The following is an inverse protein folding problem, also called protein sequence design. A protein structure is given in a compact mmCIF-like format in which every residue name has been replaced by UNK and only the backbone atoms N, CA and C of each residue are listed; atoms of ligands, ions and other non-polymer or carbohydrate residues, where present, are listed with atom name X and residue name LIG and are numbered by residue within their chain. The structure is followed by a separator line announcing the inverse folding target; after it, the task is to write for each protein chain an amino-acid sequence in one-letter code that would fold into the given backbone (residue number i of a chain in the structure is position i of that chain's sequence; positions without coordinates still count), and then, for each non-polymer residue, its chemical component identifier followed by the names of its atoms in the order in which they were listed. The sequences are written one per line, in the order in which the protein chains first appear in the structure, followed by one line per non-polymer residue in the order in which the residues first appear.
data_IF_656491638361
#
_entry.id   IF_656491638361
#
_cell.length_a   1.000
_cell.length_b   1.000
_cell.length_c   1.000
_cell.angle_alpha   90.00
_cell.angle_beta   90.00
_cell.angle_gamma   90.00
#
_symmetry.space_group_name_H-M   'P 1'
#
loop_
_entity.id
_entity.type
_entity.pdbx_description
1 polymer ?
#
# COMPACT_ATOMS: atom_id res chain seq x y z
N UNK A 1 -10.73 13.39 -34.03
CA UNK A 1 -9.57 13.14 -32.61
C UNK A 1 -9.79 11.55 -32.34
N UNK A 2 -8.58 10.92 -32.79
CA UNK A 2 -8.63 9.93 -31.80
C UNK A 2 -8.84 9.31 -30.48
N UNK A 3 -9.97 8.80 -30.23
CA UNK A 3 -10.32 8.50 -29.06
C UNK A 3 -9.31 7.89 -27.98
N UNK A 4 -9.39 8.52 -27.06
CA UNK A 4 -7.38 7.92 -25.98
C UNK A 4 -8.23 7.47 -25.42
N UNK A 5 -7.60 6.06 -24.51
CA UNK A 5 -8.12 5.41 -23.55
C UNK A 5 -8.12 5.55 -22.29
N UNK A 6 -8.63 5.26 -21.24
CA UNK A 6 -8.22 6.02 -19.89
C UNK A 6 -7.57 4.82 -19.19
N UNK A 7 -6.96 5.45 -17.92
CA UNK A 7 -6.31 4.71 -17.13
C UNK A 7 -6.35 4.76 -15.91
N UNK A 8 -6.83 3.42 -15.80
CA UNK A 8 -7.51 3.01 -14.49
C UNK A 8 -6.27 2.50 -12.99
N UNK A 9 -6.13 2.88 -11.91
CA UNK A 9 -5.54 2.89 -10.65
C UNK A 9 -6.19 1.67 -10.11
N UNK A 10 -6.17 0.37 -9.98
CA UNK A 10 -6.66 -1.07 -9.64
C UNK A 10 -6.11 -1.42 -8.15
N UNK A 11 -6.96 -1.37 -7.33
CA UNK A 11 -6.73 -1.70 -6.13
C UNK A 11 -7.05 -3.27 -5.94
N UNK A 12 -5.91 -3.74 -4.90
CA UNK A 12 -5.68 -5.11 -5.24
C UNK A 12 -6.05 -4.82 -3.31
N UNK A 13 -6.48 -6.52 -2.90
CA UNK A 13 -6.65 -7.05 -1.82
C UNK A 13 -5.37 -7.05 -0.75
N UNK A 14 -5.46 -6.41 0.68
CA UNK A 14 -3.92 -6.56 1.21
C UNK A 14 -3.88 -7.94 1.85
N UNK A 15 -4.33 -9.53 1.29
CA UNK A 15 -4.46 -10.08 1.48
C UNK A 15 -5.27 -11.41 1.55
N UNK A 16 -5.11 -12.60 1.64
CA UNK A 16 -6.33 -13.81 1.84
C UNK A 16 -7.44 -13.30 2.42
N UNK A 17 -8.77 -12.16 1.78
CA UNK A 17 -9.71 -11.92 2.28
C UNK A 17 -11.14 -12.09 1.20
N UNK A 18 -11.90 -11.89 1.46
CA UNK A 18 -13.33 -12.24 0.22
C UNK A 18 -13.22 -11.03 -0.40
N UNK A 19 -13.57 -11.38 -1.60
CA UNK A 19 -13.10 -10.06 -2.29
C UNK A 19 -14.26 -8.69 -2.16
N UNK A 20 -15.88 -9.29 -2.39
CA UNK A 20 -16.79 -8.14 -1.95
C UNK A 20 -16.82 -7.82 -0.93
N UNK A 21 -16.13 -8.02 0.24
CA UNK A 21 -16.36 -7.44 1.37
C UNK A 21 -15.19 -6.27 1.38
N UNK A 22 -14.04 -6.64 0.56
CA UNK A 22 -13.08 -5.53 0.97
C UNK A 22 -13.14 -4.42 -0.64
N UNK A 23 -13.76 -5.18 -2.14
CA UNK A 23 -13.27 -4.32 -3.22
C UNK A 23 -15.24 -4.37 -3.91
N UNK A 24 -15.41 -3.00 -4.49
CA UNK A 24 -16.40 -2.43 -5.02
C UNK A 24 -16.55 -3.55 -6.51
N UNK A 25 -17.50 -3.69 -5.92
CA UNK A 25 -18.48 -4.58 -7.98
C UNK A 25 -17.53 -3.46 -8.96
N UNK A 26 -17.24 -2.26 -9.03
CA UNK A 26 -17.00 -1.49 -10.33
C UNK A 26 -15.28 -1.81 -10.58
N UNK A 27 -14.71 -2.22 -9.11
CA UNK A 27 -13.18 -3.12 -9.84
C UNK A 27 -12.98 -4.54 -11.00
N UNK A 28 -14.28 -5.02 -10.42
CA UNK A 28 -14.57 -6.11 -11.67
C UNK A 28 -14.87 -5.56 -12.73
N UNK A 29 -15.65 -5.15 -12.94
CA UNK A 29 -16.32 -4.05 -13.87
C UNK A 29 -14.98 -4.02 -15.18
N UNK A 30 -14.23 -2.74 -14.59
CA UNK A 30 -13.11 -2.27 -14.97
C UNK A 30 -11.92 -3.57 -15.22
N UNK A 31 -11.40 -4.57 -14.36
CA UNK A 31 -10.87 -5.68 -15.10
C UNK A 31 -11.56 -6.47 -15.90
N UNK A 32 -12.66 -6.75 -15.97
CA UNK A 32 -13.24 -7.42 -17.34
C UNK A 32 -13.53 -6.52 -18.76
N UNK A 33 -13.05 -5.21 -18.49
CA UNK A 33 -13.23 -4.06 -19.43
C UNK A 33 -11.78 -3.80 -20.27
N UNK A 34 -10.15 -4.20 -19.23
CA UNK A 34 -8.90 -3.73 -19.89
C UNK A 34 -8.52 -5.39 -20.43
N UNK A 35 -7.85 -5.37 -21.05
CA UNK A 35 -6.72 -6.55 -21.46
C UNK A 35 -5.41 -5.89 -20.87
N UNK A 36 -5.07 -4.95 -21.19
CA UNK A 36 -3.76 -4.69 -20.83
C UNK A 36 -3.48 -3.87 -19.23
N UNK A 37 -2.68 -4.40 -18.84
CA UNK A 37 -2.20 -3.77 -17.19
C UNK A 37 -0.57 -3.98 -16.95
N UNK A 38 -0.76 -2.97 -16.48
CA UNK A 38 0.63 -2.69 -15.68
C UNK A 38 0.87 -3.14 -14.58
N UNK A 39 1.49 -4.08 -14.08
CA UNK A 39 1.74 -4.97 -12.31
C UNK A 39 2.96 -4.97 -12.45
N UNK A 40 2.76 -5.11 -11.26
CA UNK A 40 4.40 -5.24 -10.17
C UNK A 40 4.61 -7.02 -10.51
N UNK A 41 4.12 -7.66 -10.04
CA UNK A 41 4.37 -9.14 -10.44
C UNK A 41 3.50 -9.72 -11.46
N UNK A 42 3.69 -9.67 -12.55
CA UNK A 42 2.53 -10.51 -13.27
C UNK A 42 1.83 -12.00 -12.86
N UNK A 43 2.66 -13.03 -12.11
CA UNK A 43 1.77 -13.83 -11.71
C UNK A 43 0.47 -13.75 -10.37
N UNK A 44 1.40 -12.80 -9.56
CA UNK A 44 0.50 -11.99 -8.39
C UNK A 44 -1.15 -11.44 -9.51
N UNK A 45 -0.84 -10.51 -9.98
CA UNK A 45 -1.71 -9.80 -11.21
C UNK A 45 -2.75 -10.78 -11.86
N UNK A 46 -2.05 -11.69 -12.07
CA UNK A 46 -3.08 -12.95 -12.93
C UNK A 46 -3.71 -14.14 -12.26
N UNK A 47 -3.07 -14.14 -11.03
CA UNK A 47 -3.98 -14.85 -9.93
C UNK A 47 -5.01 -13.67 -9.33
N UNK A 48 -5.17 -12.51 -8.61
CA UNK A 48 -6.12 -11.63 -8.68
C UNK A 48 -7.50 -11.44 -9.88
N UNK A 49 -6.65 -11.19 -10.82
CA UNK A 49 -7.79 -11.31 -12.47
C UNK A 49 -8.35 -12.63 -11.94
N UNK A 50 -8.16 -13.53 -11.89
CA UNK A 50 -8.79 -15.31 -12.36
C UNK A 50 -9.68 -15.15 -10.85
N UNK A 51 -9.27 -14.38 -9.79
CA UNK A 51 -10.23 -14.27 -7.92
C UNK A 51 -11.14 -13.38 -8.76
N UNK A 52 -11.04 -12.52 -9.07
CA UNK A 52 -12.40 -11.01 -9.02
C UNK A 52 -13.05 -11.18 -10.47
N UNK A 53 -12.75 -11.74 -11.82
CA UNK A 53 -13.17 -11.89 -12.52
C UNK A 53 -12.75 -13.70 -13.23
N UNK A 54 -13.49 -14.09 -13.01
CA UNK A 54 -12.79 -15.92 -13.22
C UNK A 54 -13.59 -16.12 -14.87
N UNK A 55 -14.53 -15.43 -15.21
CA UNK A 55 -14.63 -16.07 -16.64
C UNK A 55 -14.12 -14.73 -17.18
N UNK A 56 -12.90 -14.31 -17.11
CA UNK A 56 -11.61 -13.24 -17.95
C UNK A 56 -11.07 -14.17 -18.35
N UNK A 57 -10.70 -15.00 -19.67
CA UNK A 57 -9.51 -15.38 -20.56
C UNK A 57 -8.07 -14.89 -20.21
N UNK A 58 -7.28 -15.64 -19.15
CA UNK A 58 -5.89 -15.73 -19.16
C UNK A 58 -5.26 -15.33 -19.98
N UNK A 59 -5.43 -15.99 -21.59
CA UNK A 59 -4.64 -15.80 -22.84
C UNK A 59 -4.98 -14.45 -23.64
N UNK A 60 -6.44 -13.93 -23.25
CA UNK A 60 -6.74 -11.87 -23.81
C UNK A 60 -5.44 -11.25 -22.45
N UNK A 61 -5.13 -11.67 -22.04
CA UNK A 61 -4.02 -10.39 -20.49
C UNK A 61 -2.92 -10.04 -21.40
N UNK A 62 -2.13 -8.80 -21.60
CA UNK A 62 -1.05 -8.38 -21.78
C UNK A 62 -0.77 -7.66 -20.57
N UNK A 63 0.20 -8.22 -20.14
CA UNK A 63 0.82 -7.72 -18.91
C UNK A 63 2.24 -6.95 -18.82
N UNK A 64 2.29 -5.76 -18.41
CA UNK A 64 3.57 -4.74 -18.36
C UNK A 64 4.33 -5.12 -17.19
N UNK A 65 5.47 -5.62 -16.88
CA UNK A 65 5.91 -5.36 -15.42
C UNK A 65 6.52 -4.53 -15.33
N UNK A 66 6.51 -3.61 -13.84
CA UNK A 66 6.66 -2.67 -13.37
C UNK A 66 7.80 -2.67 -12.08
N UNK A 67 8.53 -2.83 -12.29
CA UNK A 67 9.44 -3.10 -10.99
C UNK A 67 10.72 -2.03 -10.99
N UNK A 68 11.07 -2.27 -9.82
CA UNK A 68 12.87 -1.70 -9.31
C UNK A 68 14.05 -2.30 -10.17
N UNK A 69 13.28 -3.72 -11.16
CA UNK A 69 14.39 -3.27 -12.35
C UNK A 69 14.53 -2.91 -13.76
N UNK A 70 12.72 -2.36 -14.04
CA UNK A 70 11.70 -2.36 -15.00
C UNK A 70 13.03 -0.77 -15.72
N UNK A 71 13.68 -1.16 -17.48
CA UNK A 71 14.25 -0.26 -17.78
C UNK A 71 13.09 1.18 -18.34
N UNK A 72 14.26 2.61 -18.09
CA UNK A 72 13.39 3.74 -18.80
C UNK A 72 12.70 3.12 -19.94
N UNK A 73 13.90 2.81 -20.88
CA UNK A 73 12.82 3.11 -21.99
C UNK A 73 11.57 2.11 -22.36
N UNK A 74 11.48 0.89 -21.40
CA UNK A 74 10.36 -0.03 -21.62
C UNK A 74 8.69 0.58 -20.66
N UNK A 75 9.58 1.55 -19.88
CA UNK A 75 8.38 2.32 -19.12
C UNK A 75 7.61 3.63 -19.79
N UNK A 76 8.10 3.89 -21.14
CA UNK A 76 8.05 5.07 -21.77
C UNK A 76 6.99 4.19 -22.76
N UNK A 77 7.47 3.49 -23.11
CA UNK A 77 6.11 2.53 -23.62
C UNK A 77 5.12 1.74 -23.58
N UNK A 78 4.63 1.62 -22.16
CA UNK A 78 3.57 1.74 -21.64
C UNK A 78 2.25 1.88 -21.69
N UNK A 79 2.13 3.37 -22.13
CA UNK A 79 0.99 4.03 -22.15
C UNK A 79 0.53 3.60 -23.82
N UNK A 80 1.30 2.90 -24.55
CA UNK A 80 1.07 3.22 -26.13
C UNK A 80 -0.45 2.66 -26.62
N UNK A 81 -1.25 1.37 -25.66
CA UNK A 81 -2.15 1.11 -25.95
C UNK A 81 -2.91 2.13 -25.64
N UNK A 82 -3.13 2.92 -24.60
CA UNK A 82 -4.04 4.04 -24.02
C UNK A 82 -4.00 4.92 -25.24
N UNK A 83 -3.20 5.23 -26.00
CA UNK A 83 -2.82 6.17 -26.90
C UNK A 83 -3.20 5.86 -28.26
N UNK A 84 -3.82 4.75 -28.61
CA UNK A 84 -4.12 3.89 -29.70
C UNK A 84 -5.93 3.80 -28.93
N UNK A 85 -6.16 3.54 -28.33
CA UNK A 85 -7.98 4.32 -27.92
C UNK A 85 -7.98 2.99 -26.91
N UNK A 86 -7.53 2.03 -26.28
CA UNK A 86 -7.27 1.13 -25.39
C UNK A 86 -7.31 1.05 -23.96
N UNK A 87 -8.27 1.27 -23.23
CA UNK A 87 -8.08 1.32 -21.65
C UNK A 87 -7.17 0.54 -20.99
N UNK A 88 -6.24 0.99 -20.28
CA UNK A 88 -5.55 0.21 -19.51
C UNK A 88 -5.58 0.37 -17.63
N UNK A 89 -5.22 -0.75 -17.18
CA UNK A 89 -5.16 -0.80 -15.73
C UNK A 89 -3.52 -0.54 -14.92
N UNK A 90 -3.41 -0.46 -14.19
CA UNK A 90 -2.33 -0.75 -13.28
C UNK A 90 -2.70 -1.16 -11.61
N UNK A 91 -2.00 -2.02 -11.56
CA UNK A 91 -2.75 -3.22 -10.65
C UNK A 91 -1.48 -3.53 -9.79
N UNK A 92 -1.44 -2.92 -8.33
CA UNK A 92 -0.09 -3.28 -7.33
C UNK A 92 0.01 -5.40 -6.81
N UNK A 93 0.71 -5.66 -6.26
CA UNK A 93 0.65 -6.47 -5.39
C UNK A 93 0.11 -6.85 -4.37
N UNK A 94 -0.23 -5.44 -3.47
CA UNK A 94 -1.42 -5.09 -2.70
C UNK A 94 -1.62 -4.02 -2.51
N UNK A 95 -3.21 -3.73 -2.52
CA UNK A 95 -3.83 -2.43 -1.68
C UNK A 95 -3.60 -1.63 -2.73
N UNK A 96 -3.45 0.02 -2.66
CA UNK A 96 -3.43 1.20 -3.86
C UNK A 96 -2.38 1.01 -4.46
N UNK A 97 -2.34 1.20 -5.77
CA UNK A 97 -1.37 1.24 -6.96
C UNK A 97 -0.27 2.77 -6.72
N UNK A 98 0.75 2.92 -6.89
CA UNK A 98 1.25 3.83 -7.19
C UNK A 98 1.65 4.88 -5.76
N UNK A 99 0.99 4.22 -4.31
CA UNK A 99 1.12 4.16 -2.90
C UNK A 99 2.08 3.44 -2.19
N UNK A 100 2.95 3.51 -1.71
CA UNK A 100 4.05 2.75 -1.30
C UNK A 100 4.78 1.85 -2.02
N UNK A 101 4.19 1.48 -3.35
CA UNK A 101 4.51 0.61 -4.36
C UNK A 101 5.12 1.36 -5.86
N UNK A 102 5.14 1.14 -6.89
CA UNK A 102 5.12 1.61 -8.41
C UNK A 102 3.91 2.12 -8.99
N UNK A 103 4.36 2.64 -9.72
CA UNK A 103 3.34 3.36 -10.54
C UNK A 103 3.06 5.16 -10.55
N UNK A 104 3.66 5.89 -9.79
CA UNK A 104 3.32 6.69 -9.56
C UNK A 104 3.88 7.58 -11.15
N UNK A 105 5.01 6.86 -11.52
CA UNK A 105 5.84 7.61 -12.68
C UNK A 105 4.86 7.32 -14.07
N UNK A 106 4.08 6.18 -13.95
CA UNK A 106 3.30 6.50 -14.94
C UNK A 106 2.28 6.77 -15.07
N UNK A 107 1.59 7.28 -13.84
CA UNK A 107 0.30 8.00 -13.80
C UNK A 107 0.95 9.59 -14.00
N UNK A 108 2.49 9.88 -13.92
CA UNK A 108 2.75 11.26 -14.10
C UNK A 108 2.68 10.99 -15.93
N UNK A 109 3.58 10.06 -16.32
CA UNK A 109 3.45 10.45 -17.77
C UNK A 109 1.95 10.34 -18.59
N UNK A 110 0.88 9.52 -18.07
CA UNK A 110 -0.31 10.02 -18.61
C UNK A 110 -1.05 11.21 -18.39
N UNK A 111 -0.58 12.14 -16.96
CA UNK A 111 -0.80 13.68 -17.14
C UNK A 111 -0.22 14.07 -18.46
N UNK A 112 1.09 13.55 -18.75
CA UNK A 112 1.99 14.53 -20.19
C UNK A 112 1.43 13.87 -21.48
N UNK A 113 0.29 13.29 -21.33
CA UNK A 113 -0.17 12.31 -22.53
C UNK A 113 -1.31 13.10 -22.47
N UNK A 114 -2.22 13.36 -21.41
CA UNK A 114 -3.53 14.37 -21.47
C UNK A 114 -4.55 12.83 -21.28
N UNK A 115 -4.02 11.88 -20.97
CA UNK A 115 -4.71 10.37 -20.46
C UNK A 115 -5.44 10.25 -19.25
N UNK A 116 -6.89 10.17 -19.11
CA UNK A 116 -7.32 10.36 -18.04
C UNK A 116 -7.45 8.75 -16.86
N UNK A 117 -6.70 9.72 -15.77
CA UNK A 117 -6.55 9.07 -14.69
C UNK A 117 -7.80 8.59 -13.82
N UNK A 118 -8.31 7.11 -13.78
CA UNK A 118 -9.16 7.05 -12.68
C UNK A 118 -8.71 6.03 -11.66
N UNK A 119 -8.71 6.51 -10.36
CA UNK A 119 -8.64 5.68 -9.21
C UNK A 119 -10.17 5.06 -8.91
N UNK A 120 -9.71 3.72 -8.67
CA UNK A 120 -10.66 3.00 -8.09
C UNK A 120 -10.53 3.15 -6.83
N UNK A 121 -11.73 3.11 -5.82
CA UNK A 121 -12.02 2.53 -4.71
C UNK A 121 -11.65 1.28 -4.06
N UNK A 122 -10.75 1.07 -3.10
CA UNK A 122 -10.28 -0.17 -2.82
C UNK A 122 -9.65 0.31 -1.18
N UNK A 123 -9.01 -1.22 -0.79
CA UNK A 123 -8.26 -0.86 0.55
C UNK A 123 -6.80 -0.64 0.31
N UNK A 124 -6.31 0.37 1.70
CA UNK A 124 -5.54 0.99 1.96
C UNK A 124 -5.14 0.47 3.56
N UNK A 125 -3.96 -0.37 3.54
CA UNK A 125 -4.03 -0.70 5.09
C UNK A 125 -3.47 0.69 5.93
N UNK A 126 -2.26 1.95 5.24
CA UNK A 126 -2.65 2.71 5.83
C UNK A 126 -3.34 3.48 5.85
N UNK A 127 -4.84 3.77 5.76
CA UNK A 127 -5.64 5.04 6.13
C UNK A 127 -7.00 3.89 6.72
N UNK A 128 -6.87 2.29 6.62
CA UNK A 128 -7.42 1.57 7.17
C UNK A 128 -6.92 1.61 9.21
N UNK A 129 -5.47 1.19 8.91
CA UNK A 129 -4.80 1.50 10.25
C UNK A 129 -4.96 2.94 11.20
N UNK A 130 -5.07 3.94 10.08
CA UNK A 130 -4.80 5.15 10.81
C UNK A 130 -6.43 5.58 11.22
N UNK A 131 -7.43 5.06 10.60
CA UNK A 131 -8.85 5.13 10.77
C UNK A 131 -9.63 4.62 12.40
N UNK A 132 -8.57 3.57 12.05
CA UNK A 132 -8.47 2.54 13.54
C UNK A 132 -8.15 3.11 14.94
N UNK A 133 -7.03 3.43 14.47
CA UNK A 133 -5.84 3.96 15.77
C UNK A 133 -6.72 4.72 16.67
N UNK A 134 -7.21 5.45 16.63
CA UNK A 134 -7.40 6.62 17.12
C UNK A 134 -7.00 7.94 17.40
N UNK A 135 -5.97 7.78 16.89
CA UNK A 135 -4.87 9.12 16.44
C UNK A 135 -5.25 10.47 15.51
N UNK A 136 -4.92 11.38 15.32
CA UNK A 136 -4.93 12.55 14.45
C UNK A 136 -4.68 11.70 12.37
N UNK A 137 -6.13 12.03 12.85
CA UNK A 137 -6.52 11.62 10.57
C UNK A 137 -6.53 13.14 10.04
N UNK A 138 -6.72 14.16 10.94
CA UNK A 138 -6.38 15.16 9.96
C UNK A 138 -4.82 16.11 9.60
N UNK A 139 -4.27 15.52 10.05
CA UNK A 139 -2.33 16.05 9.84
C UNK A 139 -2.12 14.53 9.89
N UNK A 140 -1.21 14.43 9.11
CA UNK A 140 -0.48 12.42 9.04
C UNK A 140 0.09 12.48 8.31
N UNK A 141 1.49 11.63 8.28
CA UNK A 141 2.32 11.33 7.64
C UNK A 141 2.86 10.07 7.22
N UNK A 142 2.68 9.82 6.33
CA UNK A 142 3.00 8.14 5.73
C UNK A 142 5.41 8.48 5.08
N UNK A 143 5.61 7.42 6.30
CA UNK A 143 6.87 8.16 6.01
C UNK A 143 8.07 6.38 5.46
N UNK A 144 6.42 5.48 4.86
CA UNK A 144 7.18 4.40 4.17
C UNK A 144 8.45 3.57 5.41
N UNK A 145 9.27 2.64 4.59
CA UNK A 145 10.68 1.86 5.95
C UNK A 145 11.28 3.14 6.24
N UNK A 146 11.25 2.56 7.54
CA UNK A 146 12.69 3.26 7.99
C UNK A 146 14.03 2.78 7.92
N UNK A 147 15.17 3.28 8.21
CA UNK A 147 16.57 3.05 7.62
C UNK A 147 17.01 1.60 8.33
N UNK A 148 17.67 0.77 7.34
CA UNK A 148 18.23 -0.66 8.03
C UNK A 148 19.39 -0.13 8.99
N UNK A 149 20.30 0.49 8.90
CA UNK A 149 21.09 0.88 9.70
C UNK A 149 20.22 1.09 10.97
N UNK A 150 21.25 0.63 11.82
CA UNK A 150 20.42 0.38 13.76
C UNK A 150 20.88 1.90 14.28
N UNK A 151 21.70 2.88 13.74
CA UNK A 151 21.49 4.26 14.28
C UNK A 151 21.07 5.47 13.57
N UNK A 152 21.10 5.35 12.50
CA UNK A 152 20.13 5.55 11.67
C UNK A 152 18.39 5.50 11.95
N UNK A 153 18.10 4.34 12.26
CA UNK A 153 16.83 3.98 12.42
C UNK A 153 16.13 4.97 13.67
N UNK A 154 17.22 5.09 14.65
CA UNK A 154 16.86 5.23 16.10
C UNK A 154 16.82 6.68 16.03
N UNK A 155 17.72 7.05 15.30
CA UNK A 155 17.87 8.79 14.88
C UNK A 155 16.18 8.88 14.08
N UNK A 156 15.95 8.39 13.43
CA UNK A 156 14.44 8.56 12.39
C UNK A 156 13.24 8.69 13.06
N UNK A 157 13.13 7.09 14.22
CA UNK A 157 12.09 6.85 15.43
C UNK A 157 12.13 8.46 16.30
N UNK A 158 12.93 8.76 16.84
CA UNK A 158 13.38 10.15 17.88
C UNK A 158 12.83 11.52 16.89
N UNK A 159 13.10 11.72 15.40
CA UNK A 159 12.65 12.64 14.95
C UNK A 159 11.17 12.39 14.32
N UNK A 160 10.84 11.18 14.00
CA UNK A 160 9.31 11.34 14.04
C UNK A 160 8.39 11.50 15.30
N UNK A 161 9.08 10.83 16.47
CA UNK A 161 8.28 11.48 17.92
C UNK A 161 8.24 12.87 17.91
N UNK A 162 9.69 13.45 17.79
CA UNK A 162 9.08 15.04 17.98
C UNK A 162 8.47 15.43 16.65
N UNK A 163 8.18 14.98 15.52
CA UNK A 163 7.31 15.97 15.07
C UNK A 163 6.10 15.36 15.18
N UNK A 164 5.51 14.38 15.92
CA UNK A 164 4.02 13.76 16.30
C UNK A 164 3.89 14.96 17.25
N UNK A 165 4.67 14.97 18.61
CA UNK A 165 4.39 16.06 19.36
C UNK A 165 4.28 17.24 19.31
N UNK A 166 5.34 17.80 18.37
CA UNK A 166 5.46 19.42 18.19
C UNK A 166 4.11 20.11 17.18
N UNK A 167 3.95 19.00 16.11
CA UNK A 167 2.88 19.47 14.75
C UNK A 167 1.59 18.56 15.15
N UNK A 168 1.34 17.94 16.28
CA UNK A 168 0.31 17.08 16.59
C UNK A 168 -0.02 16.05 14.78
N UNK A 169 1.14 15.23 14.06
CA UNK A 169 0.64 15.04 13.56
C UNK A 169 1.43 13.56 13.47
N UNK A 170 0.16 12.69 13.38
CA UNK A 170 0.38 11.07 13.40
C UNK A 170 1.82 10.92 12.45
N UNK A 171 2.21 9.85 12.40
CA UNK A 171 3.49 9.35 11.49
C UNK A 171 3.15 8.03 11.40
N UNK A 172 3.31 7.24 9.95
CA UNK A 172 2.89 6.30 9.87
C UNK A 172 4.21 5.62 8.97
N UNK A 173 4.40 4.64 9.55
CA UNK A 173 5.55 3.68 8.73
C UNK A 173 5.32 2.09 8.92
N UNK A 174 6.34 1.96 7.57
CA UNK A 174 5.98 0.16 7.84
C UNK A 174 7.34 -0.52 8.03
N UNK A 175 7.40 -1.81 8.48
CA UNK A 175 8.94 -2.50 8.27
C UNK A 175 8.71 -3.79 6.99
N UNK A 176 9.44 -4.53 6.59
CA UNK A 176 9.23 -5.93 6.33
C UNK A 176 8.62 -7.15 7.14
N UNK A 177 7.97 -7.46 7.20
CA UNK A 177 7.23 -8.47 8.03
C UNK A 177 8.03 -9.19 9.09
N UNK A 178 9.65 -9.86 8.63
CA UNK A 178 10.30 -10.28 9.63
C UNK A 178 10.74 -9.72 10.47
N UNK A 179 10.92 -8.44 10.30
CA UNK A 179 11.66 -7.09 11.03
C UNK A 179 10.78 -6.17 12.08
N UNK A 180 9.16 -6.94 11.96
CA UNK A 180 8.36 -6.04 12.64
C UNK A 180 8.49 -5.92 14.37
N UNK A 181 8.52 -7.28 14.91
CA UNK A 181 8.67 -7.42 16.41
C UNK A 181 10.27 -6.83 16.77
N UNK A 182 11.05 -6.77 15.67
CA UNK A 182 12.65 -6.41 16.51
C UNK A 182 12.43 -5.02 16.18
N UNK A 183 11.55 -4.24 15.05
CA UNK A 183 11.50 -2.70 15.45
C UNK A 183 10.25 -2.14 16.55
N UNK A 184 9.55 -3.20 17.07
CA UNK A 184 8.61 -3.12 18.08
C UNK A 184 9.65 -2.70 19.57
N UNK A 185 10.63 -3.84 19.79
CA UNK A 185 11.22 -4.06 20.91
C UNK A 185 12.06 -2.79 20.46
N UNK A 186 12.88 -2.38 19.64
CA UNK A 186 13.30 -0.97 19.29
C UNK A 186 12.60 0.41 19.20
N UNK A 187 11.54 0.05 19.67
CA UNK A 187 10.67 1.25 19.36
C UNK A 187 10.31 1.60 21.24
N UNK A 188 10.32 0.17 21.85
CA UNK A 188 10.21 0.44 23.49
C UNK A 188 11.52 0.74 24.19
N UNK A 189 12.30 0.55 23.81
CA UNK A 189 13.82 1.85 24.09
C UNK A 189 13.85 2.43 24.08
N UNK A 190 13.59 3.17 22.65
CA UNK A 190 13.94 4.24 22.38
C UNK A 190 13.27 5.29 22.54
N UNK A 191 11.93 4.96 22.51
CA UNK A 191 10.35 6.51 22.78
C UNK A 191 10.26 6.94 23.91
N UNK A 192 9.81 7.94 24.24
CA UNK A 192 9.23 8.48 25.23
C UNK A 192 8.27 7.28 25.97
N UNK A 193 7.93 7.24 27.33
CA UNK A 193 6.98 6.58 27.77
C UNK A 193 5.76 6.60 27.15
N UNK A 194 5.08 8.25 27.02
CA UNK A 194 4.34 8.52 27.03
C UNK A 194 3.82 8.67 25.54
N UNK A 195 4.71 8.46 25.15
CA UNK A 195 4.11 8.33 23.75
C UNK A 195 3.00 7.16 22.87
N UNK A 196 2.06 7.60 22.08
CA UNK A 196 1.17 6.62 21.95
C UNK A 196 1.78 5.99 20.26
N UNK A 197 1.57 4.83 20.68
CA UNK A 197 1.79 3.72 19.36
C UNK A 197 0.85 2.97 19.12
N UNK A 198 0.16 2.54 17.51
CA UNK A 198 -0.70 1.52 17.10
C UNK A 198 0.21 0.67 16.42
N UNK A 199 -0.38 -0.09 16.62
CA UNK A 199 0.30 -1.43 15.98
C UNK A 199 -0.73 -1.92 15.73
N UNK A 200 -0.96 -2.07 13.80
CA UNK A 200 -1.85 -2.24 13.15
C UNK A 200 -1.32 -3.83 12.23
N UNK A 201 -1.84 -4.96 12.63
CA UNK A 201 -1.78 -6.37 11.96
C UNK A 201 -2.72 -6.93 10.88
N UNK A 202 -2.43 -7.29 10.09
CA UNK A 202 -3.35 -8.32 9.44
C UNK A 202 -4.49 -7.24 8.95
N UNK A 203 -4.55 -6.16 8.44
CA UNK A 203 -5.85 -5.56 8.58
C UNK A 203 -6.44 -5.81 7.13
N UNK A 204 -7.97 -5.55 7.16
CA UNK A 204 -9.10 -6.80 6.45
C UNK A 204 -8.77 -8.32 6.52
N UNK A 205 -7.41 -8.62 7.33
CA UNK A 205 -7.69 -9.91 7.11
C UNK A 205 -8.66 -10.67 8.42
N UNK A 206 -9.01 -11.82 8.60
CA UNK A 206 -9.52 -12.74 9.86
C UNK A 206 -8.63 -12.70 11.04
N UNK A 207 -7.14 -12.44 11.12
CA UNK A 207 -6.77 -12.22 11.61
C UNK A 207 -6.33 -10.63 12.48
N UNK A 208 -6.80 -9.75 11.82
CA UNK A 208 -6.81 -8.26 11.97
C UNK A 208 -6.73 -7.80 13.58
N UNK A 209 -5.71 -7.71 13.73
CA UNK A 209 -5.52 -7.01 14.71
C UNK A 209 -4.79 -5.10 15.19
N UNK A 210 -5.91 -4.54 16.22
CA UNK A 210 -5.31 -3.11 15.92
C UNK A 210 -5.22 -2.79 17.37
N UNK A 211 -4.36 -2.42 18.13
CA UNK A 211 -4.12 -1.78 18.88
C UNK A 211 -3.34 -0.61 19.14
N UNK A 212 -4.15 0.26 20.31
CA UNK A 212 -2.89 1.65 20.11
C UNK A 212 -2.95 1.46 22.44
N UNK A 213 -1.77 1.91 21.93
CA UNK A 213 -1.00 1.82 23.87
C UNK A 213 -0.27 3.36 23.98
N UNK A 214 0.38 3.82 24.69
CA UNK A 214 1.39 4.28 25.30
C UNK A 214 2.78 3.35 25.30
N UNK A 215 3.79 4.09 24.62
CA UNK A 215 5.25 3.10 24.75
C UNK A 215 5.30 2.39 26.14
N UNK A 216 5.07 3.28 27.25
CA UNK A 216 4.59 2.39 28.65
C UNK A 216 4.03 1.02 29.12
N UNK A 217 2.87 1.17 28.50
CA UNK A 217 2.26 0.22 28.47
C UNK A 217 2.17 -0.98 27.20
N UNK A 218 3.11 -0.84 26.54
CA UNK A 218 3.55 -1.65 25.40
C UNK A 218 4.60 -2.76 25.87
N UNK A 219 5.74 -2.20 27.00
CA UNK A 219 6.50 -2.65 27.86
C UNK A 219 6.04 -3.92 28.57
N UNK A 220 4.61 -3.93 28.54
CA UNK A 220 3.94 -5.15 29.77
C UNK A 220 3.16 -5.97 28.63
N UNK A 221 2.59 -5.67 27.44
CA UNK A 221 1.71 -6.13 26.33
C UNK A 221 2.56 -6.78 25.30
N UNK A 222 3.43 -6.21 24.54
CA UNK A 222 4.14 -6.70 23.25
C UNK A 222 4.51 -8.02 23.61
N UNK A 223 4.75 -8.80 24.60
CA UNK A 223 4.83 -10.52 24.33
C UNK A 223 3.37 -10.86 23.83
N UNK A 224 2.07 -10.48 23.98
CA UNK A 224 1.14 -11.24 23.55
C UNK A 224 0.87 -11.16 22.07
N UNK A 225 1.69 -9.93 21.28
CA UNK A 225 1.64 -9.91 19.85
C UNK A 225 2.72 -10.74 19.30
N UNK A 226 2.03 -11.04 18.04
CA UNK A 226 2.94 -12.74 17.19
C UNK A 226 3.11 -11.29 15.99
N UNK A 227 3.80 -10.52 15.57
CA UNK A 227 4.08 -9.86 14.73
C UNK A 227 5.43 -10.53 13.29
N UNK A 228 5.29 -11.88 13.93
CA UNK A 228 6.19 -12.39 12.79
C UNK A 228 5.60 -12.94 11.44
N UNK A 229 6.09 -12.42 10.19
CA UNK A 229 5.66 -12.98 9.03
C UNK A 229 4.43 -11.72 8.83
N UNK A 230 3.70 -11.04 10.22
CA UNK A 230 2.54 -10.19 9.84
C UNK A 230 2.64 -8.71 9.03
N UNK A 231 1.78 -8.63 8.03
CA UNK A 231 2.01 -7.37 7.52
C UNK A 231 1.66 -6.28 8.18
N UNK A 232 2.41 -5.30 8.72
CA UNK A 232 2.12 -4.16 9.93
C UNK A 232 2.13 -2.59 9.63
N UNK A 233 1.63 -2.18 9.97
CA UNK A 233 1.48 -0.15 10.08
C UNK A 233 1.78 -0.22 11.16
N UNK A 234 2.82 0.75 11.58
CA UNK A 234 3.03 1.59 13.28
C UNK A 234 2.89 3.26 12.75
N UNK A 235 2.03 3.21 13.79
CA UNK A 235 1.21 4.82 13.83
C UNK A 235 2.36 5.36 15.31
N UNK A 236 2.60 6.94 15.15
CA UNK A 236 3.13 7.26 16.33
C UNK A 236 2.18 8.44 16.89
N UNK A 237 2.04 9.03 17.38
CA UNK A 237 1.50 10.24 17.81
C UNK A 237 1.80 10.74 19.45
#
# INVERSE_FOLDING_TARGET
MKKIGDLYLIPNLLGESAVNDVLPLRVREVVLLCNHFIVENPKNARRFIKVIAPEKSQESLELFPLNKHTAQADKETYLSHCLEGHSMGIISDAGCPAIADPGSEIVRMAHQHEIRIIPLVGPSSILLSLMASGMNGQSFAFNGYLPIDKDERKASLKRLEKRAKEELQSQLFIETPYRNEALLQEMLQVLSPHTSLCVATNVTLPEEAIHTYTIGEWKYRFKELHLEKQPTIFILL
#
